data_IF_849651243993
#
_entry.id   IF_849651243993
#
_cell.length_a   1.000
_cell.length_b   1.000
_cell.length_c   1.000
_cell.angle_alpha   90.00
_cell.angle_beta   90.00
_cell.angle_gamma   90.00
#
_symmetry.space_group_name_H-M   'P 1'
#
loop_
_entity.id
_entity.type
_entity.pdbx_description
1 polymer ?
#
# COMPACT_ATOMS: atom_id res chain seq x y z
N UNK A 1 34.18 20.01 -19.60
CA UNK A 1 33.64 19.37 -18.33
C UNK A 1 32.34 18.91 -19.13
N UNK A 2 32.09 17.63 -18.53
CA UNK A 2 30.81 17.00 -19.32
C UNK A 2 29.84 16.75 -17.94
N UNK A 3 28.71 17.76 -18.17
CA UNK A 3 27.43 17.22 -17.20
C UNK A 3 26.70 16.32 -17.41
N UNK A 4 26.94 15.11 -17.09
CA UNK A 4 25.92 14.40 -17.50
C UNK A 4 24.49 14.42 -16.65
N UNK A 5 23.41 14.95 -17.32
CA UNK A 5 22.08 14.93 -15.73
C UNK A 5 21.88 13.40 -16.29
N UNK A 6 21.86 12.61 -15.44
CA UNK A 6 21.10 11.25 -15.10
C UNK A 6 19.91 12.19 -14.64
N UNK A 7 18.81 12.14 -15.50
CA UNK A 7 17.42 12.15 -15.54
C UNK A 7 16.95 10.92 -14.95
N UNK A 8 16.89 10.93 -13.29
CA UNK A 8 16.24 9.83 -12.46
C UNK A 8 14.77 9.85 -13.02
N UNK A 9 14.42 8.75 -13.88
CA UNK A 9 12.78 7.91 -14.12
C UNK A 9 12.60 7.38 -12.32
N UNK A 10 12.05 8.82 -11.72
CA UNK A 10 11.27 7.85 -10.05
C UNK A 10 9.79 7.50 -11.10
N UNK A 11 10.00 6.09 -10.76
CA UNK A 11 9.08 5.32 -11.47
C UNK A 11 7.49 5.87 -10.63
N UNK A 12 6.40 6.32 -11.14
CA UNK A 12 5.61 6.65 -10.19
C UNK A 12 5.18 5.95 -9.87
N UNK A 13 4.62 6.32 -9.00
CA UNK A 13 3.58 5.61 -7.94
C UNK A 13 2.47 4.67 -8.27
N UNK A 14 2.13 3.27 -8.41
CA UNK A 14 0.68 2.70 -9.05
C UNK A 14 -0.03 3.52 -8.80
N UNK A 15 -1.20 4.29 -9.56
CA UNK A 15 -2.64 5.31 -9.93
C UNK A 15 -2.89 4.37 -8.45
N UNK A 16 -3.69 4.77 -7.01
CA UNK A 16 -4.64 4.61 -6.72
C UNK A 16 -5.82 5.53 -6.46
N UNK A 17 -6.84 4.93 -6.01
CA UNK A 17 -7.85 6.07 -6.43
C UNK A 17 -8.07 6.66 -4.89
N UNK A 18 -8.29 8.03 -4.85
CA UNK A 18 -8.14 8.86 -4.05
C UNK A 18 -6.96 9.20 -3.44
N UNK A 19 -5.65 9.11 -4.03
CA UNK A 19 -4.56 9.41 -3.49
C UNK A 19 -4.21 10.08 -2.91
N UNK A 20 -5.21 11.48 -2.61
CA UNK A 20 -5.08 12.11 -1.32
C UNK A 20 -5.62 12.38 0.14
N UNK A 21 -6.35 11.14 0.37
CA UNK A 21 -6.88 10.61 1.32
C UNK A 21 -5.82 10.07 2.23
N UNK A 22 -6.13 10.69 3.71
CA UNK A 22 -5.55 10.18 4.57
C UNK A 22 -5.30 8.40 4.75
N UNK A 23 -6.17 7.65 4.19
CA UNK A 23 -6.56 5.97 3.75
C UNK A 23 -5.22 5.92 2.74
N UNK A 24 -5.59 6.39 1.44
CA UNK A 24 -4.39 6.28 -0.17
C UNK A 24 -3.42 6.40 0.53
N UNK A 25 -2.96 7.43 1.26
CA UNK A 25 -1.21 7.63 2.01
C UNK A 25 -0.89 7.01 3.19
N UNK A 26 -1.44 6.21 3.80
CA UNK A 26 -1.19 5.36 4.53
C UNK A 26 -1.23 3.62 4.19
N UNK A 27 -2.04 3.61 3.44
CA UNK A 27 -2.42 2.38 2.04
C UNK A 27 -0.47 2.46 1.23
N UNK A 28 -0.29 3.54 1.06
CA UNK A 28 0.99 3.34 0.72
C UNK A 28 2.06 3.84 0.54
N UNK A 29 1.82 4.20 1.99
CA UNK A 29 3.75 3.92 2.91
C UNK A 29 3.59 2.56 3.44
N UNK A 30 2.77 2.03 4.05
CA UNK A 30 2.85 0.72 5.24
C UNK A 30 2.97 -0.68 4.28
N UNK A 31 2.15 -0.18 2.99
CA UNK A 31 1.93 -1.40 2.07
C UNK A 31 3.02 -1.68 0.65
N UNK A 32 3.84 -0.59 0.29
CA UNK A 32 4.73 -0.19 -0.91
C UNK A 32 6.52 -0.36 -0.43
N UNK A 33 6.21 -1.34 0.90
CA UNK A 33 7.75 -1.27 1.55
C UNK A 33 8.53 -1.91 0.95
N UNK A 34 7.94 -3.57 0.57
CA UNK A 34 8.10 -4.40 0.12
C UNK A 34 7.70 -4.65 -1.36
N UNK A 35 6.84 -4.40 -2.21
CA UNK A 35 6.41 -4.51 -3.17
C UNK A 35 5.53 -3.47 -4.20
N UNK A 36 5.30 -3.08 -5.59
CA UNK A 36 4.35 -2.51 -5.59
C UNK A 36 3.27 -3.33 -5.02
N UNK A 37 2.14 -1.39 -4.91
CA UNK A 37 0.98 -1.39 -4.19
C UNK A 37 -0.83 -2.43 -5.45
N UNK A 38 -1.01 -2.79 -4.72
CA UNK A 38 -2.19 -3.62 -5.42
C UNK A 38 -3.23 -2.77 -5.80
N UNK A 39 -4.25 -2.46 -6.79
CA UNK A 39 -4.80 -1.78 -6.97
C UNK A 39 -6.18 -1.82 -6.40
N UNK A 40 -6.84 -1.28 -5.63
CA UNK A 40 -7.87 -1.59 -4.32
C UNK A 40 -9.10 -2.45 -5.26
N UNK A 41 -9.49 -2.02 -6.62
CA UNK A 41 -10.30 -3.20 -6.88
C UNK A 41 -9.93 -4.32 -7.52
N UNK A 42 -8.51 -4.86 -6.95
CA UNK A 42 -8.52 -6.02 -7.58
C UNK A 42 -9.06 -7.11 -6.34
N UNK A 43 -9.75 -6.72 -5.30
CA UNK A 43 -9.99 -7.56 -4.66
C UNK A 43 -11.74 -7.25 -3.75
N UNK A 44 -12.26 -8.17 -3.72
CA UNK A 44 -13.72 -7.07 -2.36
C UNK A 44 -13.48 -7.23 -1.42
N UNK A 45 -14.18 -6.55 -0.65
CA UNK A 45 -13.77 -6.16 0.56
C UNK A 45 -13.35 -7.15 1.66
N UNK A 46 -14.24 -8.45 1.47
CA UNK A 46 -14.10 -9.78 2.39
C UNK A 46 -12.52 -10.33 2.12
N UNK A 47 -11.90 -10.19 0.42
CA UNK A 47 -11.12 -10.74 0.12
C UNK A 47 -9.95 -9.82 0.57
N UNK A 48 -9.76 -8.37 1.03
CA UNK A 48 -8.91 -7.62 1.74
C UNK A 48 -8.64 -7.96 2.88
N UNK A 49 -9.68 -8.00 3.77
CA UNK A 49 -9.27 -8.56 4.94
C UNK A 49 -8.45 -9.73 4.95
N UNK A 50 -8.64 -10.78 4.67
CA UNK A 50 -8.08 -11.86 4.31
C UNK A 50 -6.98 -11.47 4.11
N UNK A 51 -6.01 -10.81 2.67
CA UNK A 51 -4.77 -10.36 2.35
C UNK A 51 -4.34 -9.23 3.80
N UNK A 52 -4.82 -8.75 4.29
CA UNK A 52 -4.13 -7.87 4.87
C UNK A 52 -3.69 -8.59 6.00
N UNK A 53 -4.14 -9.75 6.91
CA UNK A 53 -4.08 -10.72 7.42
C UNK A 53 -2.75 -11.08 7.34
N UNK A 54 -3.04 -11.80 5.94
CA UNK A 54 -1.58 -12.53 5.18
C UNK A 54 -0.27 -11.72 5.02
N UNK A 55 -0.56 -10.34 4.71
CA UNK A 55 0.74 -9.01 4.52
C UNK A 55 1.25 -9.42 6.24
N UNK A 56 0.12 -9.08 7.19
CA UNK A 56 0.61 -8.84 8.58
C UNK A 56 1.99 -10.01 8.91
N UNK A 57 1.30 -11.38 8.76
CA UNK A 57 2.41 -12.58 9.02
C UNK A 57 3.30 -12.25 8.00
N UNK A 58 3.69 -12.05 6.67
CA UNK A 58 5.07 -11.59 6.11
C UNK A 58 5.38 -10.50 6.55
N UNK A 59 4.65 -9.67 7.20
CA UNK A 59 5.76 -8.45 7.66
C UNK A 59 6.33 -8.80 8.94
N UNK A 60 6.02 -10.05 10.06
CA UNK A 60 6.67 -10.19 11.23
C UNK A 60 7.39 -11.49 10.49
N UNK A 61 7.48 -11.86 9.83
CA UNK A 61 8.80 -12.83 8.99
C UNK A 61 9.70 -12.27 8.90
N UNK A 62 9.79 -10.90 8.34
CA UNK A 62 10.98 -9.71 7.65
C UNK A 62 11.42 -9.09 9.22
N UNK A 63 10.77 -9.38 10.09
CA UNK A 63 10.80 -8.70 11.54
C UNK A 63 10.32 -7.11 11.12
N UNK A 64 9.29 -7.06 10.39
CA UNK A 64 8.93 -5.58 10.23
C UNK A 64 7.48 -5.20 11.87
N UNK A 65 7.93 -4.21 12.10
CA UNK A 65 6.72 -3.86 12.98
C UNK A 65 5.44 -3.98 12.72
N UNK A 66 4.63 -4.78 13.61
CA UNK A 66 2.75 -4.79 12.96
C UNK A 66 2.44 -3.53 13.13
N UNK A 67 1.57 -3.48 12.46
CA UNK A 67 0.35 -2.27 12.02
C UNK A 67 -0.16 -2.25 13.17
N UNK A 68 -0.35 -1.12 13.54
CA UNK A 68 -1.35 -0.57 14.64
C UNK A 68 -2.39 -1.20 14.65
N UNK A 69 -3.70 -0.94 15.30
CA UNK A 69 -4.75 -1.22 15.15
C UNK A 69 -5.67 -0.14 14.90
N UNK A 70 -5.41 1.12 14.66
CA UNK A 70 -6.02 2.19 14.08
C UNK A 70 -5.53 2.08 12.61
N UNK A 71 -4.04 1.81 12.32
CA UNK A 71 -3.79 1.89 10.42
C UNK A 71 -3.93 0.53 10.33
N UNK A 72 -4.18 -0.43 10.69
CA UNK A 72 -5.40 -1.37 9.73
C UNK A 72 -6.70 -1.16 9.11
N UNK A 73 -7.04 -0.98 10.39
CA UNK A 73 -8.74 -0.39 10.17
C UNK A 73 -8.54 0.90 9.30
N UNK A 74 -8.23 1.28 9.47
CA UNK A 74 -7.91 2.19 8.60
C UNK A 74 -7.23 2.21 6.86
N UNK A 75 -6.45 1.26 6.89
CA UNK A 75 -6.24 0.07 5.50
C UNK A 75 -7.12 -0.04 4.91
N UNK A 76 -8.02 -1.09 5.89
CA UNK A 76 -9.04 -2.11 5.74
C UNK A 76 -10.13 -1.33 4.81
N UNK A 77 -10.51 0.27 5.82
CA UNK A 77 -11.55 0.79 5.40
C UNK A 77 -11.08 1.70 3.87
N UNK A 78 -9.96 2.07 3.99
CA UNK A 78 -9.89 2.51 2.31
C UNK A 78 -9.97 1.43 1.30
N UNK A 79 -9.35 0.43 1.81
CA UNK A 79 -9.55 -1.08 0.45
C UNK A 79 -11.05 -1.33 0.07
N UNK A 80 -11.57 -1.15 1.35
CA UNK A 80 -13.46 -1.64 1.16
C UNK A 80 -14.04 -1.10 0.37
N UNK A 81 -13.45 0.63 0.62
CA UNK A 81 -14.29 1.68 -0.39
C UNK A 81 -13.75 1.61 -1.48
N UNK A 82 -12.91 1.06 -2.10
CA UNK A 82 -12.61 1.11 -3.40
C UNK A 82 -12.43 -0.07 -4.03
N UNK A 83 -12.66 -0.96 -3.25
CA UNK A 83 -12.83 -2.93 -3.67
C UNK A 83 -13.67 -3.02 -4.92
N UNK A 84 -13.71 -3.80 -6.16
CA UNK A 84 -14.98 -3.96 -6.77
C UNK A 84 -16.28 -4.80 -6.29
#
# INVERSE_FOLDING_TARGET
MSVLALAACAGAPTPIPDSGSAGARLYAERCSACHSLPHPARHTPAQWEHLLGVMERHMAERGMGPLAPEERRRILAYLAAHAR
#
